data_IF_791270054025
#
_entry.id   IF_791270054025
#
_cell.length_a   1.000
_cell.length_b   1.000
_cell.length_c   1.000
_cell.angle_alpha   90.00
_cell.angle_beta   90.00
_cell.angle_gamma   90.00
#
_symmetry.space_group_name_H-M   'P 1'
#
loop_
_entity.id
_entity.type
_entity.pdbx_description
1 polymer ?
#
# COMPACT_ATOMS: atom_id res chain seq x y z
N UNK A 1 -4.50 -1.25 15.33
CA UNK A 1 -3.87 -2.24 14.62
C UNK A 1 -2.42 -1.82 13.97
N UNK A 2 -1.74 -2.20 14.22
CA UNK A 2 0.22 -1.50 14.19
C UNK A 2 0.40 -2.43 12.97
N UNK A 3 0.74 -1.50 12.00
CA UNK A 3 1.51 -1.70 10.59
C UNK A 3 2.73 -2.05 10.72
N UNK A 4 3.65 -3.16 10.59
CA UNK A 4 4.66 -3.57 10.66
C UNK A 4 5.49 -2.71 10.11
N UNK A 5 6.91 -1.73 10.41
CA UNK A 5 7.66 -0.82 9.30
C UNK A 5 8.28 -1.93 7.76
N UNK A 6 8.40 -3.68 8.25
CA UNK A 6 8.18 -4.40 7.36
C UNK A 6 7.32 -4.29 6.16
N UNK A 7 5.90 -4.12 6.49
CA UNK A 7 4.98 -4.15 5.35
C UNK A 7 5.33 -2.78 4.77
N UNK A 8 5.60 -1.48 5.46
CA UNK A 8 6.21 -0.14 4.63
C UNK A 8 7.41 -0.51 3.50
N UNK A 9 7.94 -1.30 3.65
CA UNK A 9 9.18 -1.63 3.25
C UNK A 9 8.66 -2.60 1.24
N UNK A 10 7.12 -3.23 2.13
CA UNK A 10 7.03 -4.29 0.86
C UNK A 10 6.41 -3.81 -0.98
N UNK A 11 6.16 -2.15 -0.72
CA UNK A 11 6.03 -1.36 -1.98
C UNK A 11 6.99 -0.52 -1.65
N UNK A 12 7.29 0.18 -2.83
CA UNK A 12 7.94 1.69 -3.24
C UNK A 12 7.19 2.73 -2.79
N UNK A 13 7.43 3.66 -1.96
CA UNK A 13 6.72 4.77 -1.44
C UNK A 13 6.16 5.98 -2.15
N UNK A 14 6.95 5.98 -4.02
CA UNK A 14 6.39 6.36 -4.75
C UNK A 14 5.09 6.21 -4.99
N UNK A 15 5.24 4.49 -5.46
CA UNK A 15 3.66 3.60 -5.57
C UNK A 15 3.17 3.64 -4.90
N UNK A 16 3.06 3.73 -3.56
CA UNK A 16 1.69 3.63 -2.20
C UNK A 16 1.47 5.51 -2.74
N UNK A 17 2.31 5.75 -2.58
CA UNK A 17 1.49 7.78 -2.74
C UNK A 17 0.79 8.07 -3.74
N UNK A 18 1.53 7.57 -5.26
CA UNK A 18 0.92 7.39 -6.09
C UNK A 18 -0.47 6.72 -6.89
N UNK A 19 -0.45 5.66 -5.72
CA UNK A 19 -1.75 4.69 -6.22
C UNK A 19 -2.78 4.47 -5.23
N UNK A 20 -2.27 5.56 -3.61
CA UNK A 20 -2.88 5.84 -2.67
C UNK A 20 -3.52 4.44 -1.99
N UNK A 21 -2.19 2.86 -2.17
CA UNK A 21 -2.24 1.84 -1.94
C UNK A 21 -1.65 1.71 -0.39
N UNK A 22 -2.26 0.76 0.75
CA UNK A 22 -1.49 0.89 1.65
C UNK A 22 -0.98 -0.76 1.67
N UNK A 23 0.21 -1.87 2.05
CA UNK A 23 0.23 -2.55 2.66
C UNK A 23 -0.39 -3.26 3.76
N UNK A 24 -1.41 -4.12 4.09
CA UNK A 24 -1.32 -3.78 5.80
C UNK A 24 -1.50 -5.32 6.04
N UNK A 25 -1.28 -6.58 5.51
CA UNK A 25 -0.62 -7.94 5.78
C UNK A 25 -0.18 -8.47 4.63
N UNK A 26 0.94 -9.53 5.07
CA UNK A 26 1.48 -10.61 4.27
C UNK A 26 1.62 -12.06 4.91
N UNK A 27 1.16 -12.25 3.86
CA UNK A 27 0.79 -13.98 4.50
C UNK A 27 1.13 -15.04 3.68
N UNK A 28 1.94 -15.91 4.28
CA UNK A 28 2.60 -17.20 2.84
C UNK A 28 3.12 -16.46 1.33
N UNK A 29 2.46 -16.42 0.18
CA UNK A 29 2.46 -15.69 -1.20
C UNK A 29 1.15 -14.75 -1.02
N UNK A 30 0.84 -14.33 -0.09
CA UNK A 30 -0.45 -13.52 -0.04
C UNK A 30 -0.33 -12.30 0.14
N UNK A 31 -0.24 -10.96 -0.48
CA UNK A 31 -0.60 -9.35 -0.10
C UNK A 31 -1.36 -9.37 0.00
N UNK A 32 -1.91 -8.31 1.57
CA UNK A 32 -3.20 -7.49 1.53
C UNK A 32 -3.32 -6.38 1.35
N UNK A 33 -3.73 -5.44 0.33
CA UNK A 33 -3.39 -4.33 -0.12
C UNK A 33 -4.67 -3.28 0.05
N UNK A 34 -4.77 -2.20 1.26
CA UNK A 34 -5.81 -1.57 0.70
C UNK A 34 -5.88 -0.66 0.11
N UNK A 35 -7.07 0.04 -0.51
CA UNK A 35 -7.07 0.70 -1.55
C UNK A 35 -8.33 1.49 -1.50
N UNK A 36 -8.35 2.47 -1.95
CA UNK A 36 -10.31 2.97 -1.83
C UNK A 36 -10.68 3.36 -3.71
N UNK A 37 -9.76 2.55 -4.95
CA UNK A 37 -9.41 2.43 -5.91
C UNK A 37 -10.49 1.38 -6.71
N UNK A 38 -11.09 1.19 -7.23
CA UNK A 38 -11.97 0.64 -7.97
C UNK A 38 -11.06 -0.29 -9.51
N UNK A 39 -10.62 0.67 -9.65
CA UNK A 39 -9.79 -0.35 -10.78
C UNK A 39 -8.72 -0.93 -10.13
N UNK A 40 -9.34 -2.57 -9.57
CA UNK A 40 -8.53 -3.75 -9.20
C UNK A 40 -7.65 -4.47 -10.05
N UNK A 41 -8.18 -4.63 -11.59
CA UNK A 41 -6.70 -5.45 -12.63
C UNK A 41 -5.63 -4.08 -12.64
N UNK A 42 -5.50 -2.73 -13.22
CA UNK A 42 -4.49 -2.06 -13.23
C UNK A 42 -3.78 -2.32 -12.05
N UNK A 43 -4.56 -1.96 -10.67
CA UNK A 43 -3.96 -2.13 -9.54
C UNK A 43 -3.19 -3.07 -9.03
N UNK A 44 -3.90 -4.21 -8.98
CA UNK A 44 -2.81 -5.12 -8.71
C UNK A 44 -1.70 -5.85 -9.89
N UNK A 45 -1.84 -5.96 -11.25
CA UNK A 45 -0.93 -5.55 -12.04
C UNK A 45 0.67 -4.73 -11.75
N UNK A 46 -0.05 -3.46 -11.26
CA UNK A 46 1.20 -1.99 -11.24
C UNK A 46 1.95 -3.21 -9.47
N UNK A 47 1.11 -2.87 -8.44
CA UNK A 47 1.76 -3.84 -7.11
C UNK A 47 2.60 -5.45 -7.63
N UNK A 48 1.88 -5.62 -8.27
CA UNK A 48 2.85 -7.32 -8.77
C UNK A 48 4.22 -7.00 -9.46
N UNK A 49 4.14 -6.16 -10.39
CA UNK A 49 5.74 -5.74 -10.54
C UNK A 49 6.59 -4.75 -9.57
N UNK A 50 6.19 -5.17 -8.38
CA UNK A 50 6.95 -4.61 -7.34
C UNK A 50 7.07 -5.67 -6.33
N UNK A 51 6.65 -6.39 -6.35
CA UNK A 51 6.14 -7.88 -5.36
C UNK A 51 6.39 -9.39 -5.83
N UNK A 52 7.39 -10.20 -4.89
CA UNK A 52 7.07 -11.51 -5.58
C UNK A 52 5.86 -12.32 -5.00
N UNK A 53 4.96 -11.67 -4.59
CA UNK A 53 3.85 -12.42 -3.78
C UNK A 53 2.80 -12.69 -5.44
N UNK A 54 2.79 -14.03 -5.35
CA UNK A 54 1.76 -14.71 -5.95
C UNK A 54 0.44 -14.54 -6.28
N UNK A 55 -0.22 -14.03 -5.04
CA UNK A 55 -1.17 -13.78 -5.01
C UNK A 55 -1.61 -12.12 -4.22
N UNK A 56 -2.20 -11.17 -4.49
CA UNK A 56 -2.64 -9.70 -4.42
C UNK A 56 -4.12 -9.66 -4.03
N UNK A 57 -4.26 -9.32 -2.85
CA UNK A 57 -5.83 -9.13 -2.45
C UNK A 57 -5.59 -7.86 -2.43
N UNK A 58 -7.16 -7.14 -2.63
CA UNK A 58 -7.62 -5.52 -2.61
C UNK A 58 -8.44 -5.73 -1.40
N UNK A 59 -7.98 -4.87 -0.78
CA UNK A 59 -9.66 -4.37 0.70
C UNK A 59 -9.92 -2.91 0.26
N UNK A 60 -11.06 -3.13 0.08
CA UNK A 60 -11.47 -1.76 -0.15
C UNK A 60 -11.70 -0.62 0.80
N UNK A 61 -11.23 0.14 1.11
CA UNK A 61 -11.86 1.22 2.12
C UNK A 61 -11.93 2.76 1.90
N UNK A 62 -12.30 3.29 3.15
CA UNK A 62 -13.00 4.59 3.18
C UNK A 62 -11.49 5.57 2.89
N UNK A 63 -11.59 6.08 1.39
CA UNK A 63 -10.38 7.14 0.94
C UNK A 63 -10.17 8.18 2.18
N UNK A 64 -10.94 8.78 3.24
CA UNK A 64 -10.25 9.45 4.29
C UNK A 64 -9.59 9.06 5.51
N UNK A 65 -10.01 7.55 5.83
CA UNK A 65 -9.00 7.04 6.54
C UNK A 65 -7.78 6.33 6.15
N UNK A 66 -8.14 6.04 4.56
CA UNK A 66 -6.49 5.43 3.79
C UNK A 66 -5.57 6.91 3.50
N UNK A 67 -6.37 7.78 3.19
CA UNK A 67 -4.94 9.12 3.25
C UNK A 67 -4.85 9.48 4.70
N UNK A 68 -4.96 9.39 5.68
CA UNK A 68 -5.05 9.75 7.10
C UNK A 68 -3.65 9.10 7.32
N UNK A 69 -4.12 7.41 7.46
CA UNK A 69 -2.93 6.77 7.78
C UNK A 69 -1.44 6.56 6.59
N UNK A 70 -2.01 6.72 5.29
CA UNK A 70 -0.65 7.24 4.37
C UNK A 70 -0.52 8.52 4.58
N UNK A 71 -0.32 9.39 5.19
CA UNK A 71 0.48 10.74 5.61
C UNK A 71 0.89 10.74 6.78
N UNK A 72 0.48 9.87 7.77
CA UNK A 72 1.36 9.49 9.08
C UNK A 72 2.20 8.25 8.84
N UNK A 73 2.13 7.41 7.61
CA UNK A 73 3.35 6.38 7.44
C UNK A 73 4.60 7.20 6.50
N UNK A 74 3.82 7.66 5.99
CA UNK A 74 4.89 8.17 4.67
C UNK A 74 4.64 10.03 4.39
N UNK A 75 4.99 10.44 5.62
CA UNK A 75 5.24 11.82 5.68
C UNK A 75 5.49 12.03 4.58
N UNK A 76 5.12 13.23 3.82
CA UNK A 76 5.79 14.19 2.92
C UNK A 76 7.37 14.55 3.86
N UNK A 77 8.42 13.77 3.14
CA UNK A 77 9.80 14.57 3.69
C UNK A 77 9.70 15.93 3.70
N UNK A 78 10.08 16.55 3.97
CA UNK A 78 10.64 17.79 4.22
C UNK A 78 11.72 17.90 3.97
N UNK A 79 11.95 18.66 3.02
CA UNK A 79 13.36 18.63 2.02
C UNK A 79 14.42 19.49 3.12
N UNK A 80 15.14 18.98 4.01
CA UNK A 80 15.65 19.79 4.88
C UNK A 80 15.52 19.45 6.27
N UNK A 81 16.20 19.10 6.97
CA UNK A 81 16.37 19.08 8.63
C UNK A 81 17.70 18.51 8.62
#
# INVERSE_FOLDING_TARGET
>A
QTISRRMLTLLPRELVLKLQVLPISQKNSTLVVATFLTDVPVIKGLIAQHTKQEDIQLVLTRPTHLRKIISQLYPKTKPGA
#
